data_IF_268458937072
#
_entry.id   IF_268458937072
#
_cell.length_a   1.000
_cell.length_b   1.000
_cell.length_c   1.000
_cell.angle_alpha   90.00
_cell.angle_beta   90.00
_cell.angle_gamma   90.00
#
_symmetry.space_group_name_H-M   'P 1'
#
loop_
_entity.id
_entity.type
_entity.pdbx_description
1 polymer ?
#
# COMPACT_ATOMS: atom_id res chain seq x y z
N UNK A 1 29.83 44.63 47.88
CA UNK A 1 28.82 44.41 47.36
C UNK A 1 29.10 43.19 46.53
N UNK A 2 28.43 41.95 47.10
CA UNK A 2 29.05 40.80 46.13
C UNK A 2 27.93 40.40 44.90
N UNK A 3 28.09 40.79 43.81
CA UNK A 3 26.98 40.37 42.60
C UNK A 3 26.61 39.09 42.63
N UNK A 4 25.63 38.62 42.83
CA UNK A 4 24.95 37.37 42.60
C UNK A 4 25.04 37.04 40.87
N UNK A 5 25.90 35.75 40.74
CA UNK A 5 25.97 35.71 39.17
C UNK A 5 24.55 34.67 39.18
N UNK A 6 23.33 35.12 38.46
CA UNK A 6 22.52 34.74 37.88
C UNK A 6 23.08 33.27 37.14
N UNK A 7 23.06 32.30 37.93
CA UNK A 7 22.94 30.84 36.89
C UNK A 7 21.93 30.67 36.18
N UNK A 8 22.08 30.73 34.48
CA UNK A 8 21.09 30.69 33.47
C UNK A 8 20.83 29.43 33.60
N UNK A 9 19.95 28.85 34.09
CA UNK A 9 18.81 27.17 34.18
C UNK A 9 19.24 26.63 32.39
N UNK A 10 20.52 26.02 32.68
CA UNK A 10 20.55 25.22 31.24
C UNK A 10 19.02 24.36 30.78
N UNK A 11 17.96 24.99 29.56
CA UNK A 11 17.07 23.86 29.50
C UNK A 11 17.19 22.61 28.89
N UNK A 12 16.73 22.04 29.97
CA UNK A 12 17.15 20.43 29.61
C UNK A 12 16.88 19.77 28.17
N UNK A 13 17.70 18.80 27.55
CA UNK A 13 17.98 18.98 26.26
C UNK A 13 16.50 17.79 26.39
N UNK A 14 15.48 18.12 25.04
CA UNK A 14 14.15 17.37 25.15
C UNK A 14 14.78 16.48 23.83
N UNK A 15 14.41 15.48 23.99
CA UNK A 15 14.13 14.40 22.94
C UNK A 15 13.08 14.22 22.16
N UNK A 16 12.95 14.26 20.87
CA UNK A 16 11.79 14.15 20.15
C UNK A 16 11.80 12.82 18.63
N UNK A 17 10.91 12.61 19.00
CA UNK A 17 10.79 11.50 17.24
C UNK A 17 10.95 12.18 16.22
N UNK A 18 10.58 11.62 15.09
CA UNK A 18 10.90 12.53 13.51
C UNK A 18 9.73 13.70 13.24
N UNK A 19 8.53 12.89 14.04
CA UNK A 19 6.98 13.63 14.01
C UNK A 19 7.24 14.27 15.28
N UNK A 20 7.88 14.92 16.24
CA UNK A 20 8.06 16.38 17.20
C UNK A 20 7.49 15.71 18.24
N UNK A 21 7.24 13.98 18.43
CA UNK A 21 6.49 13.51 19.88
C UNK A 21 7.58 13.68 20.86
N UNK A 22 7.29 14.33 21.91
CA UNK A 22 7.99 14.18 22.90
C UNK A 22 8.65 13.20 23.43
N UNK A 23 9.89 12.41 23.92
CA UNK A 23 10.54 11.42 24.11
C UNK A 23 10.53 11.41 25.96
N UNK A 24 10.42 10.63 26.63
CA UNK A 24 11.26 10.54 27.66
C UNK A 24 12.32 9.83 28.12
N UNK A 25 13.36 9.90 28.51
CA UNK A 25 14.69 8.80 29.16
C UNK A 25 13.94 7.79 29.39
N UNK A 26 12.93 8.15 30.23
CA UNK A 26 12.31 6.52 30.66
C UNK A 26 11.04 6.24 30.84
N UNK A 27 10.30 5.34 30.46
CA UNK A 27 8.74 5.67 30.29
C UNK A 27 8.68 4.30 32.04
N UNK A 28 8.13 4.80 32.93
CA UNK A 28 7.34 3.82 33.97
C UNK A 28 6.13 3.22 33.84
N UNK A 29 5.89 2.04 34.18
CA UNK A 29 4.48 1.48 34.73
C UNK A 29 3.41 2.60 34.55
N UNK A 30 2.61 3.26 33.91
CA UNK A 30 1.44 3.94 34.13
C UNK A 30 0.73 3.86 35.45
N UNK A 31 -0.05 4.40 36.24
CA UNK A 31 -0.81 4.35 37.52
C UNK A 31 -2.58 4.21 36.51
N UNK A 32 -2.39 4.30 35.34
CA UNK A 32 -3.98 4.68 34.23
C UNK A 32 -3.91 3.36 34.21
N UNK A 33 -5.17 2.49 34.24
CA UNK A 33 -5.47 1.17 34.30
C UNK A 33 -5.79 1.27 32.76
N UNK A 34 -5.52 0.72 31.93
CA UNK A 34 -5.60 0.53 30.61
C UNK A 34 -6.80 -0.74 30.11
N UNK A 35 -7.62 -0.75 29.31
CA UNK A 35 -8.38 -2.03 28.85
C UNK A 35 -7.55 -3.26 27.91
N UNK A 36 -7.24 -4.02 28.83
CA UNK A 36 -6.68 -5.38 27.88
C UNK A 36 -6.85 -5.06 26.41
N UNK A 37 -6.34 -5.12 25.31
CA UNK A 37 -6.28 -5.66 23.96
C UNK A 37 -5.32 -7.12 23.67
N UNK A 38 -6.21 -7.54 22.81
CA UNK A 38 -5.64 -8.70 22.16
C UNK A 38 -5.99 -9.20 20.88
N UNK A 39 -4.97 -9.57 20.41
CA UNK A 39 -4.44 -9.90 18.65
C UNK A 39 -5.70 -10.31 18.19
N UNK A 40 -6.47 -10.17 17.00
CA UNK A 40 -7.48 -10.68 16.08
C UNK A 40 -9.20 -9.97 16.98
N UNK A 41 -8.69 -9.07 18.13
CA UNK A 41 -9.82 -8.98 18.25
C UNK A 41 -10.22 -7.24 18.51
N UNK A 42 -11.27 -6.36 17.60
CA UNK A 42 -11.71 -5.17 17.90
C UNK A 42 -10.79 -4.34 19.27
N UNK A 43 -10.15 -3.45 18.37
CA UNK A 43 -10.17 -2.81 17.72
C UNK A 43 -8.53 -2.48 17.14
N UNK A 44 -8.27 -4.31 17.07
CA UNK A 44 -6.96 -4.47 16.31
C UNK A 44 -5.94 -4.31 16.42
N UNK A 45 -5.63 -3.47 17.22
CA UNK A 45 -4.20 -2.65 17.76
C UNK A 45 -2.92 -3.25 17.72
N UNK A 46 -3.39 -4.52 18.19
CA UNK A 46 -2.39 -5.66 18.55
C UNK A 46 -2.03 -6.60 16.92
N UNK A 47 -2.86 -6.85 16.47
CA UNK A 47 -3.43 -7.54 14.97
C UNK A 47 -4.02 -7.60 14.77
N UNK A 48 -4.66 -8.27 13.58
CA UNK A 48 -5.62 -8.99 13.09
C UNK A 48 -6.08 -10.25 12.96
N UNK A 49 -5.47 -10.86 12.99
CA UNK A 49 -5.24 -12.53 13.28
C UNK A 49 -4.75 -12.82 14.64
N UNK A 50 -5.32 -13.55 15.39
CA UNK A 50 -4.87 -14.44 16.82
C UNK A 50 -3.15 -14.69 17.26
N UNK A 51 -3.40 -15.57 15.71
CA UNK A 51 -2.30 -16.06 16.41
C UNK A 51 -0.75 -15.17 15.67
N UNK A 52 -1.52 -14.40 14.50
CA UNK A 52 0.12 -13.69 13.40
C UNK A 52 0.75 -14.65 13.08
N UNK A 53 1.81 -14.04 13.41
CA UNK A 53 3.33 -14.80 12.81
C UNK A 53 3.87 -16.32 13.31
N UNK A 54 2.94 -16.42 14.60
CA UNK A 54 3.36 -17.81 15.59
C UNK A 54 2.62 -18.87 14.29
N UNK A 55 1.76 -18.86 13.48
CA UNK A 55 0.65 -19.29 12.42
C UNK A 55 1.23 -19.06 11.50
N UNK A 56 1.25 -17.89 10.65
CA UNK A 56 1.64 -17.90 9.06
C UNK A 56 3.09 -16.74 9.46
N UNK A 57 3.96 -16.32 8.30
CA UNK A 57 4.95 -15.57 8.43
C UNK A 57 3.90 -14.47 7.56
N UNK A 58 4.12 -13.02 7.53
CA UNK A 58 4.23 -11.91 5.92
C UNK A 58 4.80 -12.92 5.07
N UNK A 59 4.00 -12.17 3.75
CA UNK A 59 4.05 -12.41 2.53
C UNK A 59 5.68 -11.74 2.36
N UNK A 60 6.80 -12.62 2.04
CA UNK A 60 7.79 -12.19 1.40
C UNK A 60 7.57 -11.68 -0.12
N UNK A 61 7.60 -10.08 -0.49
CA UNK A 61 7.26 -9.79 -1.80
C UNK A 61 8.27 -8.89 -2.07
N UNK A 62 9.17 -9.43 -3.01
CA UNK A 62 10.51 -8.17 -3.48
C UNK A 62 9.42 -7.18 -4.76
N UNK A 63 9.68 -6.34 -4.62
CA UNK A 63 9.03 -5.47 -5.88
C UNK A 63 9.89 -5.77 -7.15
N UNK A 64 9.87 -5.61 -8.15
CA UNK A 64 10.60 -6.14 -9.13
C UNK A 64 9.82 -6.00 -10.86
N UNK A 65 10.48 -5.76 -11.70
CA UNK A 65 10.24 -5.42 -13.19
C UNK A 65 11.13 -3.97 -13.58
N UNK A 66 12.05 -4.53 -15.11
CA UNK A 66 13.16 -3.93 -15.61
C UNK A 66 13.22 -4.35 -16.79
N UNK A 67 12.91 -3.70 -17.86
CA UNK A 67 13.50 -3.57 -19.21
C UNK A 67 11.97 -4.19 -20.01
N UNK A 68 12.20 -4.96 -20.25
CA UNK A 68 11.05 -6.01 -21.29
C UNK A 68 10.36 -6.94 -20.57
N UNK A 69 9.19 -7.10 -21.04
CA UNK A 69 8.63 -8.49 -20.79
C UNK A 69 9.55 -9.45 -20.20
N UNK A 70 9.96 -10.33 -21.44
CA UNK A 70 10.80 -11.24 -21.15
C UNK A 70 11.96 -11.34 -19.96
N UNK A 71 12.26 -10.20 -20.05
CA UNK A 71 13.40 -10.18 -18.98
C UNK A 71 12.74 -10.28 -17.46
N UNK A 72 11.70 -9.71 -17.37
CA UNK A 72 10.35 -9.73 -15.98
C UNK A 72 10.31 -11.13 -16.01
N UNK A 73 9.67 -11.74 -17.14
CA UNK A 73 9.34 -12.96 -16.70
C UNK A 73 10.49 -13.94 -16.04
N UNK A 74 11.85 -13.72 -16.90
CA UNK A 74 13.14 -14.86 -16.45
C UNK A 74 13.47 -14.18 -14.70
N UNK A 75 12.82 -12.63 -14.24
CA UNK A 75 13.38 -12.49 -13.08
C UNK A 75 12.29 -13.04 -12.37
N UNK A 76 11.05 -12.92 -12.60
CA UNK A 76 9.55 -13.67 -11.85
C UNK A 76 10.49 -15.06 -11.67
N UNK A 77 10.34 -15.94 -12.58
CA UNK A 77 10.94 -17.25 -12.36
C UNK A 77 11.89 -17.91 -11.54
N UNK A 78 12.82 -17.14 -11.27
CA UNK A 78 14.05 -16.86 -10.82
C UNK A 78 13.70 -16.54 -9.30
N UNK A 79 12.65 -15.98 -9.19
CA UNK A 79 12.43 -14.89 -7.39
C UNK A 79 11.37 -16.35 -7.28
N UNK A 80 10.13 -16.79 -7.90
CA UNK A 80 9.85 -18.11 -7.03
C UNK A 80 10.55 -18.93 -6.99
N UNK A 81 11.75 -19.86 -7.42
CA UNK A 81 12.57 -20.49 -6.97
C UNK A 81 13.38 -20.17 -6.13
N UNK A 82 13.42 -19.59 -6.00
CA UNK A 82 14.48 -18.36 -4.71
C UNK A 82 13.27 -18.90 -3.00
N UNK A 83 11.88 -18.70 -3.71
CA UNK A 83 11.06 -19.08 -2.48
C UNK A 83 10.41 -17.56 -2.12
N UNK A 84 10.27 -17.19 -3.01
CA UNK A 84 9.49 -15.48 -3.19
C UNK A 84 7.87 -16.07 -3.21
N UNK A 85 7.23 -15.96 -2.23
CA UNK A 85 5.31 -16.12 -2.03
C UNK A 85 4.50 -15.47 -2.95
N UNK A 86 5.05 -14.73 -3.53
CA UNK A 86 4.09 -13.70 -4.64
C UNK A 86 4.61 -12.74 -5.15
N UNK A 87 4.68 -12.29 -6.04
CA UNK A 87 5.16 -11.50 -6.95
C UNK A 87 4.71 -9.81 -6.88
N UNK A 88 5.35 -9.25 -7.60
CA UNK A 88 5.28 -7.66 -7.58
C UNK A 88 5.40 -6.84 -8.40
N UNK A 89 4.87 -6.85 -9.52
CA UNK A 89 4.88 -6.08 -10.79
C UNK A 89 5.58 -4.52 -10.78
N UNK A 90 6.31 -3.94 -11.33
CA UNK A 90 6.63 -2.61 -10.97
C UNK A 90 6.46 -2.05 -12.82
N UNK A 91 5.94 -1.34 -13.19
CA UNK A 91 6.24 -0.56 -14.73
C UNK A 91 6.42 1.00 -14.63
N UNK A 92 6.95 0.76 -15.91
CA UNK A 92 7.65 1.62 -16.41
C UNK A 92 6.83 3.17 -16.67
N UNK A 93 7.54 4.35 -16.79
CA UNK A 93 6.71 5.75 -16.71
C UNK A 93 5.52 5.32 -18.30
N UNK A 94 5.76 5.87 -19.01
CA UNK A 94 4.77 4.95 -20.37
C UNK A 94 4.06 4.41 -19.81
N UNK A 95 4.32 3.30 -19.47
CA UNK A 95 3.05 2.23 -19.39
C UNK A 95 2.17 2.91 -17.92
N UNK A 96 2.64 3.58 -17.11
CA UNK A 96 2.13 3.79 -15.59
C UNK A 96 1.19 6.01 -16.36
N UNK A 97 1.48 6.16 -16.94
CA UNK A 97 0.98 7.48 -17.74
C UNK A 97 0.38 7.40 -18.92
N UNK A 98 -0.14 6.09 -19.30
CA UNK A 98 -0.98 6.03 -20.63
C UNK A 98 -0.40 5.70 -22.28
N UNK A 99 1.26 5.93 -21.96
CA UNK A 99 1.61 6.48 -23.30
C UNK A 99 2.06 4.32 -23.75
N UNK A 100 2.02 4.56 -25.16
CA UNK A 100 2.63 3.81 -25.60
C UNK A 100 3.78 3.79 -25.93
N UNK A 101 5.02 2.73 -26.47
CA UNK A 101 6.69 3.03 -25.77
C UNK A 101 7.19 3.50 -26.87
N UNK A 102 6.31 3.65 -28.35
CA UNK A 102 6.55 4.86 -29.50
C UNK A 102 5.71 6.07 -29.67
N UNK A 103 5.57 6.81 -28.75
CA UNK A 103 4.65 7.89 -28.66
C UNK A 103 6.29 8.80 -27.74
N UNK A 104 6.32 9.83 -28.63
CA UNK A 104 7.14 11.17 -28.25
C UNK A 104 7.39 11.11 -26.89
N UNK A 105 6.74 10.79 -25.53
CA UNK A 105 6.62 11.43 -24.30
C UNK A 105 7.28 10.04 -23.74
N UNK A 106 7.77 9.13 -24.78
CA UNK A 106 7.71 7.61 -23.44
C UNK A 106 9.73 7.43 -24.12
N UNK A 107 10.15 8.67 -25.06
CA UNK A 107 11.55 8.53 -25.37
C UNK A 107 12.50 8.59 -24.26
N UNK A 108 13.17 7.45 -23.94
CA UNK A 108 14.28 7.74 -22.69
C UNK A 108 13.66 6.91 -21.26
N UNK A 109 12.49 6.45 -21.43
CA UNK A 109 12.01 6.30 -19.97
C UNK A 109 10.98 4.65 -20.23
N UNK A 110 11.05 4.33 -21.58
CA UNK A 110 10.86 2.75 -22.04
C UNK A 110 12.12 1.60 -20.97
N UNK A 111 11.27 1.08 -20.08
CA UNK A 111 11.54 -0.18 -19.81
C UNK A 111 12.54 0.28 -18.20
N UNK A 112 12.37 1.65 -18.13
CA UNK A 112 13.80 2.11 -17.40
C UNK A 112 13.60 1.71 -15.86
N UNK A 113 12.54 2.16 -15.59
CA UNK A 113 12.28 2.23 -13.78
C UNK A 113 11.17 0.81 -13.46
N UNK A 114 10.94 0.38 -14.18
CA UNK A 114 9.55 -0.99 -14.40
C UNK A 114 9.23 -1.54 -15.87
N UNK A 115 9.03 -2.64 -16.03
CA UNK A 115 8.54 -3.03 -17.12
C UNK A 115 7.98 -2.27 -18.12
N UNK A 116 7.86 -2.22 -19.38
CA UNK A 116 7.46 -1.79 -20.40
C UNK A 116 6.70 -2.45 -20.98
N UNK A 117 5.09 -2.32 -20.47
CA UNK A 117 3.74 -3.43 -21.01
C UNK A 117 2.75 -2.26 -21.85
N UNK A 118 2.87 -2.58 -23.24
CA UNK A 118 1.94 -1.51 -24.19
C UNK A 118 0.75 -2.55 -24.69
N UNK A 119 0.56 -3.85 -24.79
CA UNK A 119 -0.29 -4.72 -24.85
C UNK A 119 -0.41 -5.89 -24.11
N UNK A 120 -1.58 -6.44 -24.63
CA UNK A 120 -2.01 -8.16 -23.84
C UNK A 120 -0.76 -8.80 -24.33
N UNK A 121 -0.58 -9.13 -25.29
CA UNK A 121 0.67 -9.61 -25.57
C UNK A 121 1.98 -9.56 -24.84
N UNK A 122 1.99 -8.30 -24.17
CA UNK A 122 3.63 -8.24 -23.64
C UNK A 122 3.20 -8.44 -22.33
N UNK A 123 1.77 -8.58 -21.39
CA UNK A 123 1.61 -9.30 -20.62
C UNK A 123 1.37 -10.52 -20.46
N UNK A 124 1.16 -11.22 -21.21
CA UNK A 124 1.25 -12.92 -21.74
C UNK A 124 2.73 -13.08 -21.66
N UNK A 125 3.95 -12.32 -21.94
CA UNK A 125 4.91 -12.73 -22.39
C UNK A 125 5.81 -12.34 -20.70
N UNK A 126 5.56 -11.52 -19.69
CA UNK A 126 6.01 -11.12 -18.33
C UNK A 126 5.47 -12.71 -17.80
N UNK A 127 4.03 -13.29 -17.96
CA UNK A 127 3.68 -14.65 -17.32
C UNK A 127 3.45 -15.86 -17.52
N UNK A 128 4.47 -15.84 -19.06
CA UNK A 128 4.68 -16.96 -19.53
C UNK A 128 4.97 -18.29 -18.97
N UNK A 129 4.64 -19.14 -18.66
CA UNK A 129 4.76 -20.12 -17.78
C UNK A 129 4.34 -20.30 -15.96
N UNK A 130 4.05 -19.29 -15.87
CA UNK A 130 3.65 -18.85 -14.29
C UNK A 130 1.99 -18.73 -14.34
N UNK A 131 1.25 -19.83 -13.49
CA UNK A 131 0.39 -20.20 -13.10
C UNK A 131 -1.06 -19.15 -12.25
N UNK A 132 -1.28 -18.10 -12.99
CA UNK A 132 -2.10 -17.07 -12.31
C UNK A 132 -2.89 -17.21 -11.07
N UNK A 133 -3.81 -18.50 -11.39
CA UNK A 133 -4.25 -19.07 -10.36
C UNK A 133 -3.37 -19.17 -8.95
N UNK A 134 -2.55 -19.89 -9.37
CA UNK A 134 -1.75 -21.04 -7.83
C UNK A 134 -1.18 -19.37 -7.57
N UNK A 135 -0.19 -18.39 -7.81
CA UNK A 135 0.63 -17.06 -7.77
C UNK A 135 -0.34 -16.15 -7.39
N UNK A 136 0.09 -15.55 -6.11
CA UNK A 136 -0.42 -14.01 -5.67
C UNK A 136 0.38 -13.14 -6.55
N UNK A 137 0.02 -11.92 -7.36
CA UNK A 137 0.45 -10.95 -7.88
C UNK A 137 0.26 -9.16 -7.20
N UNK A 138 1.17 -8.20 -6.87
CA UNK A 138 0.90 -6.85 -6.57
C UNK A 138 1.09 -6.43 -8.07
N UNK A 139 0.42 -5.56 -8.68
CA UNK A 139 0.36 -4.46 -9.59
C UNK A 139 0.32 -2.95 -9.12
N UNK A 140 1.96 -2.24 -8.96
CA UNK A 140 2.06 -1.05 -8.85
C UNK A 140 1.79 -0.39 -9.70
N UNK A 141 0.64 0.13 -10.06
CA UNK A 141 -0.14 0.96 -11.14
C UNK A 141 -1.10 1.49 -10.64
N UNK A 142 -1.62 2.93 -11.05
CA UNK A 142 -2.54 3.72 -10.73
C UNK A 142 -3.35 3.86 -11.55
N UNK A 143 -2.55 5.22 -12.99
CA UNK A 143 -3.82 5.51 -13.53
C UNK A 143 -4.70 4.70 -14.68
N UNK A 144 -3.75 3.68 -14.99
CA UNK A 144 -3.80 2.98 -15.98
C UNK A 144 -4.27 1.38 -15.16
N UNK A 145 -4.49 1.14 -14.12
CA UNK A 145 -5.08 0.33 -13.39
C UNK A 145 -5.95 -1.10 -13.65
N UNK A 146 -7.18 -0.44 -14.18
CA UNK A 146 -8.11 -0.97 -14.49
C UNK A 146 -7.76 -2.13 -16.28
N UNK A 147 -6.55 -1.05 -16.64
CA UNK A 147 -6.22 -1.61 -18.04
C UNK A 147 -5.05 -3.02 -18.08
N UNK A 148 -4.77 -2.43 -16.97
CA UNK A 148 -3.65 -3.55 -16.86
C UNK A 148 -4.49 -4.95 -15.72
N UNK A 149 -4.87 -4.19 -14.95
CA UNK A 149 -6.27 -5.43 -14.30
C UNK A 149 -6.38 -6.47 -15.32
N UNK A 150 -7.50 -5.71 -16.12
CA UNK A 150 -8.58 -6.30 -17.53
C UNK A 150 -7.11 -7.26 -18.25
N UNK A 151 -5.84 -6.97 -18.29
CA UNK A 151 -4.88 -7.75 -19.41
C UNK A 151 -4.80 -8.68 -18.15
N UNK A 152 -4.49 -8.39 -17.53
CA UNK A 152 -4.29 -9.26 -15.93
C UNK A 152 -5.24 -11.02 -16.45
N UNK A 153 -6.48 -10.16 -15.96
CA UNK A 153 -7.57 -10.90 -16.08
C UNK A 153 -7.36 -12.13 -17.62
N UNK A 154 -7.35 -11.33 -18.72
CA UNK A 154 -6.97 -12.47 -19.40
C UNK A 154 -5.95 -13.51 -20.11
N UNK A 155 -5.02 -12.65 -19.47
CA UNK A 155 -4.01 -14.23 -19.46
C UNK A 155 -4.45 -15.55 -18.61
N UNK A 156 -4.76 -14.61 -17.36
CA UNK A 156 -5.25 -15.61 -16.53
C UNK A 156 -6.68 -16.97 -16.97
N UNK A 157 -7.32 -15.71 -17.97
CA UNK A 157 -8.51 -17.12 -18.60
C UNK A 157 -8.19 -17.79 -19.31
N UNK A 158 -6.74 -17.08 -20.39
CA UNK A 158 -6.01 -17.86 -21.13
C UNK A 158 -5.27 -19.01 -21.04
N UNK A 159 -4.75 -18.83 -19.71
CA UNK A 159 -4.39 -20.14 -18.70
C UNK A 159 -5.24 -21.05 -18.51
N UNK A 160 -6.12 -20.83 -18.28
CA UNK A 160 -7.75 -21.65 -17.63
C UNK A 160 -8.40 -21.83 -16.47
N UNK A 161 -8.14 -20.32 -15.99
CA UNK A 161 -8.11 -20.58 -14.79
C UNK A 161 -9.60 -18.91 -14.60
N UNK A 162 -10.69 -19.22 -14.05
CA UNK A 162 -11.42 -18.40 -13.54
C UNK A 162 -11.14 -17.16 -13.53
N UNK A 163 -11.49 -16.09 -13.67
CA UNK A 163 -11.38 -14.62 -12.58
C UNK A 163 -11.64 -14.56 -11.17
N UNK A 164 -12.48 -15.49 -10.44
CA UNK A 164 -13.03 -15.75 -9.10
C UNK A 164 -11.57 -16.21 -8.70
N UNK A 165 -10.44 -17.00 -9.28
CA UNK A 165 -9.40 -18.05 -8.83
C UNK A 165 -8.44 -16.76 -8.66
N UNK A 166 -8.62 -15.86 -9.35
CA UNK A 166 -6.94 -14.62 -9.65
C UNK A 166 -6.88 -13.79 -8.16
N UNK A 167 -5.76 -14.16 -7.40
CA UNK A 167 -5.22 -13.22 -6.66
C UNK A 167 -4.16 -12.64 -6.41
N UNK A 168 -4.67 -11.32 -6.45
CA UNK A 168 -3.76 -10.11 -6.12
C UNK A 168 -3.82 -8.78 -5.67
N UNK A 169 -3.44 -7.89 -5.92
CA UNK A 169 -3.79 -6.11 -5.72
C UNK A 169 -3.33 -5.20 -6.83
N UNK A 170 -4.38 -3.96 -6.86
CA UNK A 170 -3.41 -3.18 -7.65
C UNK A 170 -3.44 -2.18 -6.96
N UNK A 171 -1.76 -1.55 -7.07
CA UNK A 171 -2.07 0.08 -5.72
C UNK A 171 -3.64 1.22 -6.48
N UNK A 172 -3.58 0.95 -7.71
CA UNK A 172 -4.94 1.98 -7.69
C UNK A 172 -5.42 3.04 -7.05
N UNK A 173 -4.41 3.82 -6.48
CA UNK A 173 -4.69 5.21 -5.47
C UNK A 173 -4.29 6.46 -6.19
N UNK A 174 -5.34 6.90 -7.10
CA UNK A 174 -5.07 8.03 -7.69
C UNK A 174 -4.74 9.28 -6.64
N UNK A 175 -5.80 9.03 -5.64
CA UNK A 175 -5.55 10.36 -4.53
C UNK A 175 -3.96 10.85 -4.27
N UNK A 176 -3.26 9.96 -3.98
CA UNK A 176 -1.85 10.06 -3.55
C UNK A 176 -1.16 10.20 -4.73
N UNK A 177 -1.24 9.89 -6.01
CA UNK A 177 -0.74 10.78 -7.20
C UNK A 177 -0.51 12.33 -7.35
N UNK A 178 -1.98 12.83 -7.23
CA UNK A 178 -1.95 14.48 -6.96
C UNK A 178 -1.43 14.78 -5.69
N UNK A 179 -0.80 14.78 -4.69
CA UNK A 179 -0.09 14.57 -3.75
C UNK A 179 1.28 14.29 -3.45
N UNK A 180 1.88 13.21 -4.15
CA UNK A 180 3.23 12.85 -3.68
C UNK A 180 3.62 12.03 -5.18
N UNK A 181 2.97 11.30 -5.49
CA UNK A 181 3.88 10.69 -7.07
C UNK A 181 3.88 11.04 -8.28
N UNK A 182 2.57 11.83 -9.03
CA UNK A 182 2.73 12.68 -9.61
C UNK A 182 2.31 11.56 -11.09
N UNK A 183 2.06 10.12 -11.41
CA UNK A 183 1.64 9.33 -12.45
C UNK A 183 0.07 9.57 -12.48
N UNK A 184 -0.29 10.00 -12.64
CA UNK A 184 -2.17 10.55 -12.62
C UNK A 184 -2.14 10.98 -14.34
N UNK A 185 -3.27 10.39 -14.82
CA UNK A 185 -3.75 11.07 -16.38
C UNK A 185 -4.64 12.10 -16.13
N UNK A 186 -5.64 11.39 -15.67
CA UNK A 186 -6.97 12.83 -15.55
C UNK A 186 -7.06 13.40 -14.49
N UNK A 187 -7.89 14.17 -14.52
CA UNK A 187 -8.83 15.16 -12.88
C UNK A 187 -8.72 14.32 -12.16
N UNK A 188 -8.74 14.87 -11.13
CA UNK A 188 -9.71 13.59 -9.73
C UNK A 188 -10.78 13.34 -9.90
N UNK A 189 -11.75 14.24 -10.47
CA UNK A 189 -12.91 13.68 -10.52
C UNK A 189 -13.36 12.34 -11.38
N UNK A 190 -12.99 12.29 -12.49
CA UNK A 190 -13.27 11.17 -13.54
C UNK A 190 -12.08 10.46 -12.95
N UNK A 191 -10.83 10.16 -12.26
CA UNK A 191 -10.07 9.29 -11.55
C UNK A 191 -10.99 8.52 -10.72
N UNK A 192 -11.51 9.38 -9.63
CA UNK A 192 -12.16 8.59 -8.39
C UNK A 192 -13.38 7.89 -9.02
N UNK A 193 -13.98 8.17 -9.81
CA UNK A 193 -15.10 7.72 -10.94
C UNK A 193 -14.40 6.29 -11.19
N UNK A 194 -13.60 5.87 -11.45
CA UNK A 194 -12.61 4.84 -12.24
C UNK A 194 -12.18 3.71 -11.08
N UNK A 195 -11.72 4.03 -9.68
CA UNK A 195 -11.45 3.88 -8.55
C UNK A 195 -12.63 3.09 -8.02
N UNK A 196 -13.72 3.86 -7.89
CA UNK A 196 -15.01 3.15 -7.57
C UNK A 196 -15.56 1.94 -8.57
N UNK A 197 -15.74 2.22 -10.02
CA UNK A 197 -15.58 1.54 -11.27
C UNK A 197 -15.06 0.09 -10.96
N UNK A 198 -13.93 -0.03 -11.28
CA UNK A 198 -12.86 -0.92 -10.30
C UNK A 198 -12.90 -1.67 -9.01
N UNK A 199 -13.47 -0.93 -8.18
CA UNK A 199 -13.48 -1.72 -6.90
C UNK A 199 -14.93 -2.36 -7.12
N UNK A 200 -16.24 -1.70 -7.21
CA UNK A 200 -17.19 -2.31 -7.77
C UNK A 200 -17.18 -3.57 -8.43
N UNK A 201 -16.39 -3.60 -9.88
CA UNK A 201 -16.03 -4.65 -10.10
C UNK A 201 -15.72 -6.09 -10.01
N UNK A 202 -14.42 -5.53 -8.96
CA UNK A 202 -13.89 -6.95 -8.60
C UNK A 202 -14.55 -7.26 -7.25
N UNK A 203 -15.63 -6.27 -6.70
CA UNK A 203 -16.31 -7.12 -5.70
C UNK A 203 -17.12 -8.06 -6.27
N UNK A 204 -17.60 -8.07 -7.09
CA UNK A 204 -18.47 -8.75 -8.07
C UNK A 204 -17.87 -10.08 -8.81
N UNK A 205 -16.88 -9.55 -9.86
CA UNK A 205 -16.39 -10.48 -11.00
C UNK A 205 -15.02 -10.89 -10.24
N UNK A 206 -14.27 -10.51 -9.00
CA UNK A 206 -12.94 -10.76 -9.33
C UNK A 206 -12.75 -10.87 -7.89
N UNK A 207 -13.83 -11.30 -6.52
CA UNK A 207 -14.04 -11.35 -5.48
C UNK A 207 -12.58 -11.72 -4.29
N UNK A 208 -11.58 -12.04 -5.26
CA UNK A 208 -10.34 -12.53 -4.32
C UNK A 208 -9.13 -11.61 -4.56
N UNK A 209 -9.56 -10.30 -5.12
CA UNK A 209 -8.75 -9.17 -5.99
C UNK A 209 -8.79 -8.24 -4.96
N UNK A 210 -7.19 -7.66 -4.67
CA UNK A 210 -7.63 -6.36 -3.61
C UNK A 210 -7.29 -5.18 -4.64
N UNK A 211 -8.86 -4.63 -4.97
CA UNK A 211 -8.43 -3.40 -6.30
C UNK A 211 -8.07 -2.08 -5.94
N UNK A 212 -7.44 -1.78 -4.18
CA UNK A 212 -6.95 -0.53 -4.10
C UNK A 212 -5.90 -0.76 -2.81
N UNK A 213 -4.76 -0.39 -2.78
CA UNK A 213 -3.41 0.04 -1.84
C UNK A 213 -3.57 0.59 -1.58
N UNK A 214 -4.38 1.39 -0.64
CA UNK A 214 -4.54 2.43 -0.16
C UNK A 214 -2.64 3.10 0.66
N UNK A 215 -2.16 3.79 -0.13
CA UNK A 215 -1.12 3.85 0.11
C UNK A 215 -0.27 5.24 0.94
N UNK A 216 0.33 5.45 2.05
CA UNK A 216 1.14 6.27 2.85
C UNK A 216 2.36 6.55 2.64
N UNK A 217 3.27 5.45 2.20
CA UNK A 217 4.42 5.19 1.59
C UNK A 217 4.89 6.33 0.79
N UNK A 218 4.68 6.39 -0.26
CA UNK A 218 4.96 7.76 -1.34
C UNK A 218 4.87 9.37 -0.67
N UNK A 219 4.06 9.51 0.41
CA UNK A 219 3.76 10.33 1.17
C UNK A 219 4.48 10.44 2.24
N UNK A 220 5.38 9.55 2.81
CA UNK A 220 6.14 9.58 3.53
C UNK A 220 7.67 9.89 2.90
N UNK A 221 7.85 9.19 1.80
CA UNK A 221 9.21 9.06 0.80
C UNK A 221 9.37 10.51 0.58
N UNK A 222 7.98 11.12 -0.22
CA UNK A 222 8.04 12.85 -0.07
C UNK A 222 8.35 13.51 1.54
N UNK A 223 8.48 13.19 2.52
CA UNK A 223 8.50 13.90 3.46
C UNK A 223 7.46 14.42 4.41
N UNK A 224 6.91 13.72 4.26
CA UNK A 224 5.49 13.50 5.39
C UNK A 224 6.25 12.91 6.86
N UNK A 225 5.21 13.18 8.11
CA UNK A 225 6.02 12.77 9.33
C UNK A 225 4.98 11.41 9.66
N UNK A 226 5.09 10.46 9.84
CA UNK A 226 4.96 9.23 10.77
C UNK A 226 2.98 10.16 10.90
N UNK A 227 2.82 10.66 11.46
CA UNK A 227 1.44 11.21 12.08
C UNK A 227 0.97 11.95 10.58
N UNK A 228 0.79 12.42 9.45
CA UNK A 228 0.74 12.86 8.35
C UNK A 228 0.69 11.55 7.10
N UNK A 229 1.32 10.82 7.58
CA UNK A 229 1.38 9.63 6.48
C UNK A 229 0.10 8.61 7.05
N UNK A 230 -0.81 8.39 8.26
CA UNK A 230 -1.75 8.25 8.55
C UNK A 230 -2.93 9.02 8.26
N UNK A 231 -2.64 9.81 8.77
CA UNK A 231 -3.76 10.90 8.24
C UNK A 231 -3.97 11.28 6.83
N UNK A 232 -3.70 11.35 6.46
CA UNK A 232 -4.17 11.58 4.78
C UNK A 232 -4.03 10.00 4.44
N UNK A 233 -3.37 9.08 4.17
CA UNK A 233 -3.61 7.82 4.13
C UNK A 233 -5.36 7.18 4.38
N UNK A 234 -5.80 7.55 5.78
CA UNK A 234 -7.09 7.14 6.51
C UNK A 234 -7.88 8.04 5.56
N UNK A 235 -7.71 9.48 5.55
CA UNK A 235 -8.70 10.68 4.77
C UNK A 235 -8.98 9.94 3.19
N UNK A 236 -7.60 9.35 2.43
CA UNK A 236 -7.88 9.06 1.36
C UNK A 236 -8.65 7.96 1.40
N UNK A 237 -8.62 6.73 2.24
CA UNK A 237 -9.93 5.83 2.46
C UNK A 237 -11.09 5.90 2.87
N UNK A 238 -11.03 6.68 3.56
CA UNK A 238 -12.70 7.69 3.88
C UNK A 238 -13.31 8.00 2.46
N UNK A 239 -12.45 8.76 1.41
CA UNK A 239 -12.61 9.15 -0.24
C UNK A 239 -13.29 8.18 -1.08
N UNK A 240 -12.31 7.12 -1.13
CA UNK A 240 -12.67 5.92 -1.80
C UNK A 240 -13.70 5.38 -0.85
N UNK A 241 -14.33 5.41 0.02
CA UNK A 241 -15.37 4.26 0.86
C UNK A 241 -16.99 5.58 0.75
N UNK A 242 -16.48 6.34 0.32
CA UNK A 242 -17.44 7.42 0.51
C UNK A 242 -17.93 7.20 -1.24
N UNK A 243 -16.84 7.29 -2.14
CA UNK A 243 -16.99 7.16 -3.27
C UNK A 243 -17.86 5.79 -3.79
N UNK A 244 -17.19 4.77 -2.86
CA UNK A 244 -18.03 3.57 -3.46
C UNK A 244 -19.67 3.60 -2.88
N UNK A 245 -19.74 4.29 -1.88
CA UNK A 245 -21.09 3.86 -0.82
C UNK A 245 -22.13 4.87 -1.54
N UNK A 246 -21.62 6.30 -2.27
CA UNK A 246 -22.19 7.00 -2.88
C UNK A 246 -22.91 6.41 -4.38
N UNK A 247 -22.30 5.20 -4.87
CA UNK A 247 -22.40 4.39 -6.04
C UNK A 247 -23.77 3.21 -5.78
N UNK A 248 -23.98 3.22 -4.54
CA UNK A 248 -24.88 2.51 -4.26
C UNK A 248 -24.20 0.91 -3.44
N UNK A 249 -23.05 1.06 -3.33
CA UNK A 249 -21.95 -0.50 -2.89
C UNK A 249 -22.51 -0.54 -1.49
N UNK A 250 -22.46 -1.39 -0.92
CA UNK A 250 -22.83 -1.78 0.62
C UNK A 250 -21.12 -1.85 1.15
N UNK A 251 -21.61 -1.44 2.27
CA UNK A 251 -19.35 -1.16 2.81
C UNK A 251 -18.89 -2.83 2.67
N UNK A 252 -19.99 -3.68 3.62
CA UNK A 252 -19.04 -4.91 3.71
C UNK A 252 -18.90 -5.71 2.71
N UNK A 253 -19.61 -5.13 1.04
CA UNK A 253 -19.11 -5.92 0.20
C UNK A 253 -17.67 -5.90 -0.38
N UNK A 254 -17.05 -4.82 -0.11
CA UNK A 254 -15.75 -4.57 -0.45
C UNK A 254 -14.93 -3.71 0.35
N UNK A 255 -15.28 -3.43 1.34
CA UNK A 255 -14.04 -2.85 2.89
C UNK A 255 -13.02 -4.31 3.37
N UNK A 256 -13.89 -5.48 3.26
CA UNK A 256 -12.64 -6.73 3.06
C UNK A 256 -11.85 -6.68 2.50
N UNK A 257 -11.88 -5.95 1.09
CA UNK A 257 -10.91 -6.61 -0.31
C UNK A 257 -9.90 -4.97 -0.08
N UNK A 258 -10.07 -4.19 0.77
CA UNK A 258 -9.46 -2.99 0.83
C UNK A 258 -8.18 -3.07 1.74
N UNK A 259 -6.78 -2.98 0.90
CA UNK A 259 -5.14 -3.13 1.22
C UNK A 259 -4.67 -1.77 1.47
N UNK A 260 -3.82 -1.29 2.30
CA UNK A 260 -3.45 -0.40 2.62
C UNK A 260 -1.73 -0.35 2.67
N UNK A 261 -1.01 0.46 2.33
CA UNK A 261 0.55 0.54 1.73
C UNK A 261 1.37 1.38 2.79
N UNK A 262 2.20 1.68 3.83
CA UNK A 262 3.25 2.33 4.65
C UNK A 262 4.55 2.03 4.55
N UNK A 263 5.00 2.70 4.31
CA UNK A 263 6.66 2.92 4.70
C UNK A 263 7.12 2.76 6.12
N UNK A 264 8.33 2.09 6.24
CA UNK A 264 9.07 1.93 7.96
C UNK A 264 10.15 2.42 7.38
N UNK A 265 10.34 3.86 8.32
CA UNK A 265 11.16 4.30 8.45
C UNK A 265 12.62 4.04 9.72
N UNK A 266 13.66 4.64 9.91
CA UNK A 266 14.43 4.47 10.98
C UNK A 266 14.53 4.69 12.10
N UNK A 267 13.16 5.48 12.57
CA UNK A 267 13.02 5.92 13.78
C UNK A 267 11.76 4.64 14.57
N UNK A 268 12.19 3.28 15.01
CA UNK A 268 11.91 2.52 14.91
C UNK A 268 11.03 2.33 15.46
N UNK A 269 10.35 2.74 17.04
CA UNK A 269 9.49 2.67 18.01
C UNK A 269 8.32 3.50 17.61
N UNK A 270 8.59 4.70 16.87
CA UNK A 270 7.57 5.46 16.32
C UNK A 270 6.98 4.91 15.48
N UNK A 271 7.66 4.21 14.21
CA UNK A 271 7.19 3.47 13.20
C UNK A 271 6.42 1.90 13.38
N UNK A 272 6.69 1.67 15.01
CA UNK A 272 5.78 0.75 15.41
C UNK A 272 4.57 0.97 16.33
N UNK A 273 4.40 2.00 16.23
CA UNK A 273 3.56 2.96 16.98
C UNK A 273 2.29 3.39 16.28
N UNK A 274 3.01 3.77 14.81
CA UNK A 274 2.36 3.99 13.80
C UNK A 274 1.70 2.93 12.74
N UNK A 275 2.09 1.71 12.85
CA UNK A 275 1.32 0.59 12.29
C UNK A 275 0.12 0.44 13.94
N UNK A 276 0.47 0.01 14.82
CA UNK A 276 -0.75 -0.07 15.78
C UNK A 276 -1.64 0.69 15.98
N UNK A 277 -1.82 2.59 15.82
CA UNK A 277 -2.63 3.29 15.70
C UNK A 277 -3.30 3.67 14.70
N UNK A 278 -2.99 2.95 13.38
CA UNK A 278 -3.45 3.27 12.10
C UNK A 278 -4.43 1.56 11.87
N UNK A 279 -4.30 1.14 12.50
CA UNK A 279 -5.20 -0.43 12.82
C UNK A 279 -6.69 0.31 13.56
N UNK A 280 -6.34 0.73 14.69
CA UNK A 280 -7.33 0.90 15.61
C UNK A 280 -7.71 2.44 15.01
N UNK A 281 -7.34 3.51 14.24
CA UNK A 281 -8.24 4.13 13.91
C UNK A 281 -9.20 4.09 12.70
N UNK A 282 -8.39 3.40 12.17
CA UNK A 282 -9.62 2.67 10.70
C UNK A 282 -10.43 1.82 11.63
N UNK A 283 -10.19 0.69 12.12
CA UNK A 283 -11.50 -0.16 12.75
C UNK A 283 -12.32 0.54 13.32
N UNK A 284 -12.31 1.69 14.23
CA UNK A 284 -13.00 2.81 14.81
C UNK A 284 -14.16 3.53 13.37
N UNK A 285 -12.85 3.83 12.58
CA UNK A 285 -13.82 4.61 11.43
C UNK A 285 -14.92 3.74 10.50
N UNK A 286 -14.47 2.46 10.17
CA UNK A 286 -15.01 2.03 9.42
C UNK A 286 -16.71 1.01 10.97
N UNK A 287 -16.42 1.16 12.05
CA UNK A 287 -17.70 0.97 12.66
C UNK A 287 -18.12 1.93 12.98
N UNK A 288 -18.16 3.16 13.42
CA UNK A 288 -18.79 4.41 14.18
C UNK A 288 -18.96 5.57 13.39
N UNK A 289 -18.54 5.53 11.59
CA UNK A 289 -19.10 6.51 10.84
C UNK A 289 -19.54 5.92 9.77
N UNK A 290 -19.22 4.46 8.95
CA UNK A 290 -19.33 4.01 7.82
C UNK A 290 -20.53 2.44 8.79
N UNK A 291 -20.24 2.36 9.98
CA UNK A 291 -21.23 1.27 10.27
C UNK A 291 -21.43 0.03 9.58
N UNK A 292 -20.38 -0.62 9.71
CA UNK A 292 -19.67 -1.56 8.77
C UNK A 292 -20.01 -3.07 10.00
N UNK A 293 -20.44 -4.00 9.42
CA UNK A 293 -21.00 -5.09 10.26
C UNK A 293 -19.92 -6.50 10.63
N UNK A 294 -19.32 -6.57 8.83
CA UNK A 294 -18.43 -7.56 8.82
C UNK A 294 -17.40 -7.09 9.83
N UNK A 295 -16.67 -8.19 10.89
CA UNK A 295 -15.53 -7.82 10.96
C UNK A 295 -14.23 -7.95 10.37
N UNK A 296 -14.25 -8.38 8.70
CA UNK A 296 -13.08 -8.01 8.17
C UNK A 296 -13.21 -6.87 7.05
N UNK A 297 -13.99 -6.80 7.45
CA UNK A 297 -14.58 -4.81 6.94
C UNK A 297 -12.98 -3.88 7.70
N UNK A 298 -13.42 -4.03 9.48
CA UNK A 298 -13.01 -3.35 10.53
C UNK A 298 -11.18 -3.64 10.46
N UNK A 299 -10.95 -4.80 9.67
CA UNK A 299 -9.52 -5.35 9.49
C UNK A 299 -8.49 -4.22 8.61
N UNK A 300 -7.66 -3.58 8.87
CA UNK A 300 -6.67 -2.80 8.29
C UNK A 300 -5.25 -4.19 8.12
N UNK A 301 -5.71 -4.34 6.87
CA UNK A 301 -4.53 -5.78 5.77
C UNK A 301 -3.47 -4.21 5.34
N UNK A 302 -1.94 -4.50 5.61
CA UNK A 302 -0.94 -3.53 5.12
C UNK A 302 -0.03 -4.28 4.61
N UNK A 303 0.54 -3.88 2.91
CA UNK A 303 1.98 -4.00 2.89
C UNK A 303 2.93 -3.19 3.25
N UNK A 304 4.55 -3.55 3.85
CA UNK A 304 4.76 -2.09 4.17
C UNK A 304 6.71 -2.45 3.76
N UNK A 305 6.94 -1.53 3.53
CA UNK A 305 8.46 -1.07 2.85
C UNK A 305 9.39 -0.13 3.45
N UNK A 306 10.18 -0.70 3.03
CA UNK A 306 11.33 0.12 3.94
C UNK A 306 11.82 1.36 3.27
N UNK A 307 11.87 2.51 3.80
CA UNK A 307 12.35 3.61 3.44
C UNK A 307 13.54 3.78 2.12
N UNK A 308 12.96 4.05 1.21
CA UNK A 308 14.21 4.39 0.03
C UNK A 308 14.93 5.38 0.56
N UNK A 309 14.23 6.78 0.85
CA UNK A 309 14.75 8.18 1.57
C UNK A 309 15.96 7.92 2.59
N UNK A 310 15.98 6.96 3.13
CA UNK A 310 16.69 6.43 4.10
C UNK A 310 18.37 6.08 3.93
N UNK A 311 17.79 5.35 2.49
CA UNK A 311 19.38 4.60 1.92
C UNK A 311 20.30 5.32 1.56
N UNK A 312 21.32 5.48 1.71
CA UNK A 312 22.56 5.96 1.37
C UNK A 312 23.47 5.61 0.26
N UNK A 313 23.83 6.31 -0.43
CA UNK A 313 24.53 5.81 -1.85
C UNK A 313 26.35 5.34 -1.81
N UNK A 314 26.69 6.71 -0.31
CA UNK A 314 27.84 6.11 -0.11
C UNK A 314 27.99 5.31 1.52
N UNK A 315 28.56 4.24 1.31
CA UNK A 315 28.74 3.21 2.15
C UNK A 315 27.72 2.17 2.60
N UNK A 316 27.15 1.49 0.94
CA UNK A 316 25.58 1.00 0.55
C UNK A 316 24.86 -0.12 1.57
#
# INVERSE_FOLDING_TARGET
MVKKQNSKKVLAKQYVTDSNFPVKRIYQRSSKKYVKEDSGVYPYTRGIHTEMFRERFWTMRQYSGFGDAKLTNERFKFMLEKGQTGLSMAFDLPTQIGHDPDSIPAEGEVGKVGVSIASLKDMMIAFDGIPLGKVSSSMTINSTASTLLAYYIVVGESQGFKSTELRGTTQNDILKEYIARNTYIYPPKPSMRLIGDMIGYCAEKVPQWYPVSISGYHMREAGCTATQEIAFTIANAIAYIQTCLDRGLKIDDFAPRLSFFFCCTIEFFEEVAKFRVARKVYAKILKEKFHAKDPRSLQLKFHTQTSGESLTAQQP
#
